data_IF_884535197088
#
_entry.id   IF_884535197088
#
_cell.length_a   1.000
_cell.length_b   1.000
_cell.length_c   1.000
_cell.angle_alpha   90.00
_cell.angle_beta   90.00
_cell.angle_gamma   90.00
#
_symmetry.space_group_name_H-M   'P 1'
#
loop_
_entity.id
_entity.type
_entity.pdbx_description
1 polymer ?
#
# COMPACT_ATOMS: atom_id res chain seq x y z
N UNK A 1 -23.05 21.40 -21.10
CA UNK A 1 -22.03 20.31 -20.70
C UNK A 1 -22.01 19.36 -21.17
N UNK A 2 -20.77 18.63 -21.43
CA UNK A 2 -20.17 17.47 -22.61
C UNK A 2 -20.44 16.07 -22.70
N UNK A 3 -21.59 15.73 -21.29
CA UNK A 3 -21.83 14.87 -21.06
C UNK A 3 -23.57 14.70 -21.61
N UNK A 4 -24.20 15.69 -22.41
CA UNK A 4 -25.59 15.59 -22.93
C UNK A 4 -24.82 15.20 -24.10
N UNK A 5 -23.89 14.49 -24.98
CA UNK A 5 -23.44 14.93 -26.34
C UNK A 5 -23.10 13.54 -26.79
N UNK A 6 -23.31 12.23 -25.32
CA UNK A 6 -23.44 11.01 -25.40
C UNK A 6 -24.79 10.76 -26.21
N UNK A 7 -25.11 10.26 -27.09
CA UNK A 7 -26.25 9.33 -27.48
C UNK A 7 -26.75 8.47 -27.34
N UNK A 8 -25.40 7.57 -26.96
CA UNK A 8 -25.57 6.09 -26.49
C UNK A 8 -25.34 5.61 -25.61
N UNK A 9 -26.75 5.26 -24.96
CA UNK A 9 -26.19 4.09 -23.59
C UNK A 9 -25.65 2.94 -23.59
N UNK A 10 -24.84 2.19 -23.66
CA UNK A 10 -24.60 0.64 -23.32
C UNK A 10 -24.65 -0.11 -22.24
N UNK A 11 -26.16 -1.13 -21.61
CA UNK A 11 -25.23 -1.54 -19.78
C UNK A 11 -25.07 -2.88 -20.58
N UNK A 12 -23.84 -2.88 -19.52
CA UNK A 12 -23.34 -4.71 -20.14
C UNK A 12 -24.52 -5.64 -18.55
N UNK A 13 -25.05 -6.24 -18.94
CA UNK A 13 -26.16 -7.13 -17.95
C UNK A 13 -25.64 -8.23 -17.22
N UNK A 14 -24.71 -8.85 -17.80
CA UNK A 14 -23.90 -9.90 -17.58
C UNK A 14 -23.31 -9.87 -16.56
N UNK A 15 -23.28 -10.66 -15.24
CA UNK A 15 -21.90 -10.49 -14.78
C UNK A 15 -21.54 -11.78 -14.48
N UNK A 16 -19.93 -11.63 -15.16
CA UNK A 16 -19.12 -12.96 -15.24
C UNK A 16 -18.42 -13.60 -13.91
N UNK A 17 -18.43 -12.05 -13.23
CA UNK A 17 -17.61 -12.07 -11.51
C UNK A 17 -18.01 -13.34 -11.06
N UNK A 18 -18.92 -13.38 -10.59
CA UNK A 18 -19.65 -14.42 -9.68
C UNK A 18 -20.38 -15.41 -10.65
N UNK A 19 -20.53 -15.65 -11.26
CA UNK A 19 -21.36 -16.87 -12.52
C UNK A 19 -21.12 -17.90 -11.93
N UNK A 20 -19.98 -18.44 -11.00
CA UNK A 20 -20.30 -19.38 -10.39
C UNK A 20 -20.81 -19.74 -8.83
N UNK A 21 -21.17 -18.47 -8.74
CA UNK A 21 -22.19 -18.44 -7.10
C UNK A 21 -23.45 -18.01 -7.72
N UNK A 22 -24.33 -18.35 -7.71
CA UNK A 22 -25.33 -17.99 -8.07
C UNK A 22 -26.15 -17.08 -6.96
N UNK A 23 -26.23 -17.73 -5.89
CA UNK A 23 -26.19 -16.99 -4.23
C UNK A 23 -25.99 -15.49 -3.99
N UNK A 24 -24.57 -15.41 -4.06
CA UNK A 24 -23.75 -14.44 -3.75
C UNK A 24 -24.24 -13.65 -4.85
N UNK A 25 -24.15 -13.64 -6.19
CA UNK A 25 -24.39 -12.96 -7.34
C UNK A 25 -25.65 -12.47 -6.85
N UNK A 26 -26.39 -12.90 -6.91
CA UNK A 26 -28.52 -12.27 -6.08
C UNK A 26 -27.94 -11.51 -5.49
N UNK A 27 -27.60 -11.26 -4.16
CA UNK A 27 -27.24 -11.03 -3.24
C UNK A 27 -26.42 -9.35 -3.53
N UNK A 28 -25.81 -10.01 -4.41
CA UNK A 28 -24.86 -8.64 -4.36
C UNK A 28 -25.84 -7.22 -5.65
N UNK A 29 -26.57 -8.38 -6.56
CA UNK A 29 -27.66 -7.59 -7.25
C UNK A 29 -28.90 -6.84 -6.57
N UNK A 30 -29.10 -7.67 -5.19
CA UNK A 30 -30.18 -6.76 -4.53
C UNK A 30 -29.15 -5.94 -4.06
N UNK A 31 -27.95 -5.84 -2.88
CA UNK A 31 -27.36 -5.25 -2.40
C UNK A 31 -27.59 -3.78 -3.65
N UNK A 32 -27.31 -3.32 -4.52
CA UNK A 32 -27.19 -2.45 -5.55
C UNK A 32 -28.54 -1.66 -5.83
N UNK A 33 -29.12 -2.74 -5.65
CA UNK A 33 -30.69 -1.76 -5.89
C UNK A 33 -31.45 -1.62 -4.67
N UNK A 34 -30.19 -1.60 -3.53
CA UNK A 34 -30.99 -1.44 -2.13
C UNK A 34 -32.37 -2.12 -1.68
N UNK A 35 -32.29 -2.76 -2.17
CA UNK A 35 -33.43 -4.41 -1.81
C UNK A 35 -32.87 -5.83 -0.98
N UNK A 36 -32.02 -5.46 0.11
CA UNK A 36 -31.46 -6.57 0.86
C UNK A 36 -32.40 -7.00 1.93
N UNK A 37 -32.60 -8.05 1.73
CA UNK A 37 -33.53 -9.08 2.79
C UNK A 37 -32.90 -9.34 3.76
N UNK A 38 -33.63 -10.16 4.68
CA UNK A 38 -33.08 -10.41 5.81
C UNK A 38 -32.15 -11.89 5.95
N UNK A 39 -32.56 -12.65 4.31
CA UNK A 39 -31.91 -13.71 4.71
C UNK A 39 -30.60 -13.73 4.20
N UNK A 40 -30.25 -12.29 3.07
CA UNK A 40 -28.81 -11.78 2.61
C UNK A 40 -28.50 -11.41 3.91
N UNK A 41 -28.52 -10.95 4.99
CA UNK A 41 -28.06 -10.18 6.18
C UNK A 41 -27.48 -11.48 7.56
N UNK A 42 -28.48 -12.70 7.56
CA UNK A 42 -28.14 -13.64 7.95
C UNK A 42 -27.28 -14.31 7.26
N UNK A 43 -27.24 -14.65 5.88
CA UNK A 43 -26.01 -14.62 4.86
C UNK A 43 -24.55 -14.62 5.49
N UNK A 44 -24.50 -13.03 5.32
CA UNK A 44 -23.44 -11.98 5.70
C UNK A 44 -22.97 -12.37 7.30
N UNK A 45 -23.83 -13.02 8.22
CA UNK A 45 -23.20 -13.09 9.20
C UNK A 45 -22.47 -14.37 9.38
N UNK A 46 -22.90 -15.49 8.89
CA UNK A 46 -22.26 -16.29 8.61
C UNK A 46 -21.09 -16.22 7.89
N UNK A 47 -20.26 -15.28 7.80
CA UNK A 47 -19.03 -14.72 6.82
C UNK A 47 -18.12 -14.18 7.73
N UNK A 48 -18.69 -13.57 9.04
CA UNK A 48 -17.96 -12.70 9.39
C UNK A 48 -17.15 -13.01 9.83
N UNK A 49 -15.73 -12.88 10.29
CA UNK A 49 -14.38 -13.18 10.49
C UNK A 49 -14.07 -12.83 11.98
N UNK A 50 -13.93 -13.98 12.82
CA UNK A 50 -13.56 -13.70 14.46
C UNK A 50 -12.12 -13.49 14.63
N UNK A 51 -11.20 -13.61 13.61
CA UNK A 51 -9.88 -13.69 13.75
C UNK A 51 -8.76 -13.15 12.07
N UNK A 52 -7.91 -12.26 12.53
CA UNK A 52 -7.20 -11.97 11.32
C UNK A 52 -6.24 -12.96 10.56
N UNK A 53 -6.12 -14.13 11.30
CA UNK A 53 -4.96 -14.92 11.54
C UNK A 53 -5.45 -16.36 10.78
N UNK A 54 -6.29 -16.47 10.83
CA UNK A 54 -7.37 -17.36 10.40
C UNK A 54 -6.15 -18.33 9.13
N UNK A 55 -6.53 -19.76 8.99
CA UNK A 55 -5.49 -19.90 7.88
C UNK A 55 -6.15 -19.47 6.19
N UNK A 56 -7.53 -19.82 6.07
CA UNK A 56 -8.14 -19.30 5.20
C UNK A 56 -8.03 -17.86 4.58
N UNK A 57 -7.41 -17.07 5.50
CA UNK A 57 -6.76 -15.96 5.28
C UNK A 57 -5.82 -15.48 4.52
N UNK A 58 -4.69 -16.51 4.65
CA UNK A 58 -3.66 -16.15 3.87
C UNK A 58 -3.50 -15.91 2.77
N UNK A 59 -2.70 -14.96 2.57
CA UNK A 59 -2.54 -14.28 1.16
C UNK A 59 -4.10 -13.37 0.63
N UNK A 60 -4.99 -13.42 1.43
CA UNK A 60 -6.36 -12.27 1.18
C UNK A 60 -6.05 -11.24 1.00
N UNK A 61 -6.82 -10.26 0.55
CA UNK A 61 -6.84 -8.92 0.37
C UNK A 61 -7.47 -8.25 1.55
N UNK A 62 -7.52 -7.24 2.16
CA UNK A 62 -8.77 -6.50 3.61
C UNK A 62 -9.00 -5.32 2.94
N UNK A 63 -10.04 -4.92 3.15
CA UNK A 63 -11.02 -3.91 2.24
C UNK A 63 -11.07 -3.34 3.62
N UNK A 64 -10.96 -2.02 4.04
CA UNK A 64 -11.10 -1.38 5.47
C UNK A 64 -11.38 -0.02 4.58
N UNK A 65 -12.64 0.81 5.54
CA UNK A 65 -12.94 1.95 5.66
C UNK A 65 -12.15 3.19 5.55
N UNK A 66 -11.32 2.78 6.49
CA UNK A 66 -10.52 4.04 7.04
C UNK A 66 -8.77 3.86 6.47
N UNK A 67 -8.33 4.67 6.53
CA UNK A 67 -6.81 4.84 6.14
C UNK A 67 -5.78 4.37 7.28
N UNK A 68 -6.25 4.91 8.61
CA UNK A 68 -5.68 4.35 9.85
C UNK A 68 -5.89 2.98 9.95
N UNK A 69 -6.85 2.16 10.25
CA UNK A 69 -7.18 1.24 9.99
C UNK A 69 -6.25 0.43 9.38
N UNK A 70 -6.53 0.52 7.91
CA UNK A 70 -5.40 -0.20 6.95
C UNK A 70 -3.78 -0.40 7.46
N UNK A 71 -3.71 0.85 7.74
CA UNK A 71 -2.25 1.05 7.88
C UNK A 71 -1.54 0.25 9.25
N UNK A 72 -2.94 0.05 10.16
CA UNK A 72 -2.60 -0.56 11.94
C UNK A 72 -2.60 -2.16 11.09
N UNK A 73 -3.76 -2.85 10.39
CA UNK A 73 -3.48 -4.26 9.98
C UNK A 73 -2.26 -4.67 8.81
N UNK A 74 -2.19 -3.63 8.53
CA UNK A 74 -0.68 -3.83 7.43
C UNK A 74 0.21 -3.87 8.44
N UNK A 75 0.57 -3.22 9.89
CA UNK A 75 1.56 -3.22 10.94
C UNK A 75 1.31 -5.33 11.44
N UNK A 76 -0.15 -5.17 12.20
CA UNK A 76 -0.41 -6.37 12.44
C UNK A 76 0.15 -7.11 11.31
N UNK A 77 -0.44 -7.33 10.63
CA UNK A 77 -0.19 -8.76 9.48
C UNK A 77 1.39 -8.64 9.24
N UNK A 78 2.28 -7.87 9.03
CA UNK A 78 3.75 -7.68 8.53
C UNK A 78 4.40 -8.80 9.80
N UNK A 79 4.25 -8.15 11.37
CA UNK A 79 4.60 -8.70 12.05
C UNK A 79 4.14 -9.79 12.28
N UNK A 80 3.11 -10.79 12.12
CA UNK A 80 2.66 -11.65 12.19
C UNK A 80 3.12 -12.31 10.88
N UNK A 81 3.37 -11.92 9.77
CA UNK A 81 4.02 -12.71 8.81
C UNK A 81 5.95 -12.83 8.97
N UNK A 82 6.41 -12.14 9.40
CA UNK A 82 8.22 -12.06 9.89
C UNK A 82 7.48 -12.84 10.79
N UNK A 83 7.36 -12.77 12.06
CA UNK A 83 7.32 -13.89 13.16
C UNK A 83 7.38 -15.72 12.65
N UNK A 84 6.17 -15.67 11.67
CA UNK A 84 5.69 -17.26 11.31
C UNK A 84 6.85 -17.65 10.54
N UNK A 85 7.45 -16.34 10.03
CA UNK A 85 9.05 -16.88 9.13
C UNK A 85 10.33 -16.84 9.51
N UNK A 86 9.99 -16.41 11.09
CA UNK A 86 11.33 -16.16 12.06
C UNK A 86 12.20 -15.51 11.21
N UNK A 87 11.72 -13.95 10.53
CA UNK A 87 12.26 -13.42 9.97
C UNK A 87 11.86 -11.85 10.59
N UNK A 88 12.92 -10.71 10.61
CA UNK A 88 12.82 -9.17 10.97
C UNK A 88 12.45 -8.44 9.75
N UNK A 89 11.63 -7.33 10.94
CA UNK A 89 11.11 -6.05 9.93
C UNK A 89 12.53 -4.95 9.71
N UNK A 90 12.75 -4.53 8.45
CA UNK A 90 13.38 -3.06 8.34
C UNK A 90 12.65 -1.75 8.25
N UNK A 91 12.58 -0.85 9.11
CA UNK A 91 12.12 0.04 9.15
C UNK A 91 12.72 1.45 7.94
N UNK A 92 12.47 2.00 7.22
CA UNK A 92 12.80 2.68 6.50
C UNK A 92 12.29 4.49 6.77
N UNK A 93 12.66 4.99 7.11
CA UNK A 93 12.50 6.41 7.36
C UNK A 93 12.37 7.13 6.21
N UNK A 94 11.31 7.88 5.93
CA UNK A 94 11.62 8.88 4.56
C UNK A 94 12.31 10.07 4.84
N UNK A 95 13.09 10.47 4.03
CA UNK A 95 14.52 11.54 4.57
C UNK A 95 13.78 13.04 4.21
N UNK A 96 13.47 13.80 5.64
CA UNK A 96 13.03 14.71 6.15
C UNK A 96 14.02 16.47 4.99
N UNK A 97 13.74 17.05 4.28
CA UNK A 97 14.28 17.65 3.97
C UNK A 97 13.15 19.64 3.42
N UNK A 98 13.66 20.59 4.34
CA UNK A 98 12.74 21.72 4.55
C UNK A 98 13.00 22.45 3.26
N UNK A 99 12.32 23.03 2.39
CA UNK A 99 12.63 23.84 1.15
C UNK A 99 12.23 25.05 1.15
N UNK A 100 11.55 25.95 2.24
CA UNK A 100 11.35 26.96 2.33
C UNK A 100 10.64 26.91 3.73
N UNK A 101 10.92 28.29 4.57
CA UNK A 101 9.87 28.74 5.85
C UNK A 101 9.80 30.22 5.92
N UNK A 102 8.08 30.74 5.76
CA UNK A 102 8.14 31.95 6.36
C UNK A 102 7.96 32.18 7.56
N UNK A 103 8.13 30.86 8.15
CA UNK A 103 7.69 30.96 9.83
C UNK A 103 8.90 30.85 10.82
N UNK A 104 8.89 31.43 12.06
CA UNK A 104 9.98 31.46 12.60
C UNK A 104 9.72 30.20 14.27
N UNK A 105 9.35 29.15 13.53
CA UNK A 105 9.45 28.15 14.54
C UNK A 105 10.07 27.37 13.99
N UNK A 106 10.63 26.65 14.77
CA UNK A 106 11.07 25.46 15.02
C UNK A 106 10.28 23.93 14.69
N UNK A 107 10.68 23.53 13.14
CA UNK A 107 9.41 22.71 13.45
C UNK A 107 10.36 20.96 13.56
N UNK A 108 9.81 20.06 14.76
CA UNK A 108 10.92 19.17 14.91
C UNK A 108 10.55 17.80 14.04
N UNK A 109 11.31 16.85 14.54
CA UNK A 109 11.18 15.72 13.30
C UNK A 109 10.34 14.84 14.02
N UNK A 110 10.36 14.97 15.63
CA UNK A 110 8.95 14.73 16.22
C UNK A 110 7.52 15.10 15.81
N UNK A 111 7.31 15.90 15.49
CA UNK A 111 6.02 16.60 14.91
C UNK A 111 5.69 16.00 13.17
N UNK A 112 6.74 15.69 12.85
CA UNK A 112 6.79 14.80 11.69
C UNK A 112 5.69 13.53 11.38
N UNK A 113 6.55 13.06 12.86
CA UNK A 113 6.45 11.66 13.06
C UNK A 113 5.04 11.38 13.65
N UNK A 114 5.04 11.91 14.35
CA UNK A 114 3.34 12.23 14.68
C UNK A 114 2.20 12.54 14.09
N UNK A 115 2.56 12.90 13.18
CA UNK A 115 1.89 13.61 12.48
C UNK A 115 0.66 12.41 11.55
N UNK A 116 -0.86 12.07 12.16
CA UNK A 116 -1.65 11.18 11.69
C UNK A 116 -1.50 11.88 10.14
N UNK A 117 -2.43 10.85 9.16
CA UNK A 117 -2.41 10.81 7.70
C UNK A 117 -4.29 11.60 7.72
N UNK A 118 -3.17 13.11 7.30
CA UNK A 118 -4.05 14.00 7.14
C UNK A 118 -4.78 13.67 5.57
N UNK A 119 -5.31 12.52 5.20
CA UNK A 119 -5.71 12.61 3.90
C UNK A 119 -5.04 12.84 2.84
N UNK A 120 -5.46 13.43 1.89
CA UNK A 120 -4.87 14.04 0.29
C UNK A 120 -3.16 15.05 0.48
N UNK A 121 -3.23 15.66 1.73
CA UNK A 121 -2.20 16.36 1.61
C UNK A 121 -0.54 15.75 1.83
N UNK A 122 -1.22 14.46 2.87
CA UNK A 122 0.22 13.95 3.82
C UNK A 122 -0.41 12.23 3.65
N UNK A 123 0.07 11.60 2.21
CA UNK A 123 -0.61 10.26 2.76
C UNK A 123 -0.02 9.01 3.29
N UNK A 124 0.82 9.65 3.93
CA UNK A 124 1.59 8.45 4.46
C UNK A 124 2.15 8.71 5.80
N UNK A 125 2.48 7.98 7.06
CA UNK A 125 3.02 8.12 8.15
C UNK A 125 4.72 8.54 8.41
N UNK A 126 5.38 8.68 6.55
CA UNK A 126 6.51 8.72 6.72
C UNK A 126 7.88 7.61 7.21
N UNK A 127 7.48 6.30 6.68
CA UNK A 127 7.79 5.22 7.27
C UNK A 127 7.52 3.92 6.52
N UNK A 128 8.51 3.31 5.79
CA UNK A 128 8.23 2.23 4.85
C UNK A 128 9.12 1.07 5.66
N UNK A 129 8.46 0.03 5.96
CA UNK A 129 8.17 -1.35 6.84
C UNK A 129 8.99 -2.16 5.14
N UNK A 130 9.74 -3.09 5.72
CA UNK A 130 10.02 -4.39 4.66
C UNK A 130 10.11 -5.23 5.25
N UNK A 131 9.61 -6.52 4.95
CA UNK A 131 9.99 -7.86 5.49
C UNK A 131 10.31 -8.79 4.31
N UNK A 132 11.63 -9.27 3.81
CA UNK A 132 11.28 -10.23 2.81
C UNK A 132 10.57 -10.84 2.14
N UNK A 133 9.85 -11.11 1.14
CA UNK A 133 8.72 -11.73 0.83
C UNK A 133 7.12 -11.13 0.91
N UNK A 134 7.13 -10.27 1.31
CA UNK A 134 5.49 -9.53 1.90
C UNK A 134 5.19 -8.86 0.69
N UNK A 135 3.90 -8.97 0.54
CA UNK A 135 3.22 -8.51 -0.94
C UNK A 135 2.71 -7.45 -0.43
N UNK A 136 3.65 -6.10 -1.77
CA UNK A 136 3.78 -5.11 -1.64
C UNK A 136 2.56 -4.13 -2.73
N UNK A 137 2.11 -2.83 -2.88
CA UNK A 137 1.53 -2.58 -4.07
C UNK A 137 2.39 -1.14 -4.47
N UNK A 138 2.27 -0.56 -5.47
CA UNK A 138 2.81 0.73 -5.86
C UNK A 138 1.85 1.54 -5.90
N UNK A 139 2.29 2.69 -5.02
CA UNK A 139 1.07 3.77 -4.89
C UNK A 139 1.62 5.12 -5.68
N UNK A 140 2.77 5.45 -6.86
CA UNK A 140 2.28 6.02 -7.76
C UNK A 140 2.79 5.78 -9.03
N UNK A 141 2.46 6.08 -10.04
CA UNK A 141 2.98 5.97 -11.20
C UNK A 141 4.20 6.37 -11.38
N UNK A 142 4.99 5.70 -12.04
CA UNK A 142 6.74 6.15 -12.06
C UNK A 142 6.93 5.49 -13.36
N UNK A 143 6.37 4.29 -14.27
CA UNK A 143 6.81 4.48 -15.49
C UNK A 143 5.31 3.46 -16.01
N UNK A 144 4.75 4.17 -16.96
CA UNK A 144 3.40 3.62 -17.55
C UNK A 144 3.98 2.66 -18.50
N UNK A 145 4.71 2.27 -19.46
CA UNK A 145 5.14 2.15 -20.07
C UNK A 145 5.80 0.74 -20.04
N UNK A 146 6.12 0.47 -18.58
CA UNK A 146 6.43 -0.78 -17.64
C UNK A 146 5.42 -1.62 -16.76
N UNK A 147 4.13 -0.43 -16.80
CA UNK A 147 3.37 -1.09 -15.95
C UNK A 147 3.57 -0.94 -14.37
N UNK A 148 4.19 0.34 -14.09
CA UNK A 148 5.02 0.71 -12.86
C UNK A 148 3.77 2.09 -12.35
N UNK A 149 2.19 1.13 -12.57
CA UNK A 149 1.32 2.69 -12.04
C UNK A 149 0.96 2.40 -10.67
N UNK A 150 0.11 3.48 -9.96
CA UNK A 150 -0.43 3.00 -8.61
C UNK A 150 -1.63 2.11 -8.80
N UNK A 151 -1.48 1.10 -7.84
CA UNK A 151 -2.44 -0.09 -7.35
C UNK A 151 -1.66 -1.25 -8.58
N UNK A 152 -0.21 -1.47 -8.75
CA UNK A 152 0.68 -2.50 -9.34
C UNK A 152 0.83 -3.24 -7.81
N UNK A 153 0.62 -4.47 -8.02
CA UNK A 153 0.98 -5.51 -6.84
C UNK A 153 2.36 -6.24 -7.48
N UNK A 154 2.77 -7.17 -6.18
CA UNK A 154 4.26 -7.63 -6.33
C UNK A 154 4.53 -8.22 -5.16
N UNK A 155 5.51 -8.44 -5.15
CA UNK A 155 6.32 -8.75 -4.05
C UNK A 155 8.08 -8.35 -4.08
N UNK A 156 8.36 -7.17 -2.95
CA UNK A 156 9.19 -6.86 -3.02
C UNK A 156 10.78 -7.83 -2.26
N UNK A 157 11.49 -8.23 -3.58
CA UNK A 157 12.19 -9.13 -3.78
C UNK A 157 13.64 -8.90 -3.23
N UNK A 158 13.98 -7.70 -2.95
CA UNK A 158 15.57 -7.18 -2.36
C UNK A 158 14.93 -5.36 -2.02
N UNK A 159 16.64 -5.42 -1.24
CA UNK A 159 16.60 -3.32 -1.36
C UNK A 159 17.83 -3.42 -1.38
N UNK A 160 18.18 -2.43 -1.90
CA UNK A 160 19.32 -1.88 -2.18
C UNK A 160 19.51 -0.78 -0.80
N UNK A 161 20.58 -1.08 -0.09
CA UNK A 161 20.66 -0.45 1.14
C UNK A 161 21.97 0.78 0.38
N UNK A 162 20.80 2.24 0.97
CA UNK A 162 22.05 3.42 0.58
C UNK A 162 23.72 3.38 1.34
N UNK A 163 24.58 3.68 0.94
CA UNK A 163 25.91 3.23 1.32
C UNK A 163 26.70 4.18 2.79
N UNK A 164 25.73 5.31 2.86
CA UNK A 164 25.41 6.11 4.02
C UNK A 164 24.81 5.63 5.39
N UNK A 165 23.90 4.55 5.70
CA UNK A 165 22.75 3.90 6.28
C UNK A 165 24.09 3.15 7.41
N UNK A 166 22.77 3.71 8.50
CA UNK A 166 23.31 2.48 9.54
C UNK A 166 21.69 1.86 9.84
N UNK A 167 22.42 0.41 10.70
CA UNK A 167 21.21 -0.04 11.46
C UNK A 167 21.36 0.38 12.64
N UNK A 168 20.26 0.33 13.35
CA UNK A 168 19.80 0.17 14.67
C UNK A 168 18.83 -0.73 15.40
N UNK A 169 19.21 -2.13 16.06
CA UNK A 169 18.27 -3.25 16.96
C UNK A 169 17.31 -2.25 17.53
N UNK A 170 16.18 -2.00 17.16
CA UNK A 170 15.01 -1.41 18.00
C UNK A 170 14.97 -2.79 19.10
N UNK A 171 14.46 -3.95 18.22
CA UNK A 171 14.09 -5.22 19.55
C UNK A 171 14.59 -6.36 18.42
N UNK A 172 14.23 -7.61 19.14
CA UNK A 172 14.00 -8.61 18.26
C UNK A 172 13.62 -8.82 16.92
N UNK A 173 12.34 -8.24 16.56
CA UNK A 173 11.65 -7.75 15.20
C UNK A 173 11.99 -6.89 14.78
N UNK A 174 12.15 -5.71 15.26
CA UNK A 174 12.13 -4.27 14.52
C UNK A 174 14.14 -3.84 14.34
N UNK A 175 14.06 -3.61 12.91
CA UNK A 175 15.58 -2.72 13.22
C UNK A 175 15.12 -1.61 12.20
N UNK A 176 16.02 -0.83 12.44
CA UNK A 176 15.76 0.77 11.97
C UNK A 176 17.47 0.63 11.11
N UNK A 177 16.59 0.99 9.46
CA UNK A 177 17.48 1.81 9.14
C UNK A 177 17.73 3.43 8.92
N UNK A 178 18.65 4.71 9.01
CA UNK A 178 18.83 5.55 9.26
C UNK A 178 18.42 6.33 8.00
N UNK A 179 18.21 5.61 6.88
CA UNK A 179 17.89 6.50 5.67
C UNK A 179 17.33 5.80 4.75
N UNK A 180 16.41 5.86 3.84
CA UNK A 180 15.47 5.73 2.79
C UNK A 180 16.44 4.78 2.30
N UNK A 181 16.04 3.48 1.54
CA UNK A 181 16.45 2.53 1.02
C UNK A 181 16.85 3.31 -0.73
N UNK A 182 17.82 3.07 -1.39
CA UNK A 182 18.33 3.45 -2.69
C UNK A 182 17.11 2.70 -3.95
N UNK A 183 17.24 1.86 -3.44
CA UNK A 183 15.64 1.27 -4.29
C UNK A 183 15.47 -0.05 -3.52
N UNK A 184 13.94 -0.26 -3.80
CA UNK A 184 13.35 -1.37 -3.92
C UNK A 184 13.45 -2.40 -5.19
N UNK A 185 13.88 -3.86 -5.00
CA UNK A 185 13.72 -4.18 -6.04
C UNK A 185 12.84 -5.20 -5.88
N UNK A 186 11.76 -4.88 -6.85
CA UNK A 186 10.07 -5.12 -6.81
C UNK A 186 9.83 -6.43 -7.96
N UNK A 187 9.19 -7.54 -7.61
CA UNK A 187 8.90 -8.58 -8.81
C UNK A 187 7.13 -8.45 -8.79
N UNK A 188 7.10 -8.17 -9.60
CA UNK A 188 5.56 -7.71 -10.68
C UNK A 188 5.06 -8.98 -10.58
N UNK A 189 3.76 -9.35 -10.10
CA UNK A 189 2.53 -10.80 -10.32
C UNK A 189 2.49 -10.16 -11.78
N UNK A 190 2.59 -9.61 -12.70
CA UNK A 190 2.15 -9.66 -14.21
C UNK A 190 2.74 -8.86 -14.93
N UNK A 191 4.08 -9.10 -15.33
CA UNK A 191 5.14 -8.31 -15.99
C UNK A 191 4.36 -8.52 -17.42
N UNK A 192 4.77 -6.38 -18.10
CA UNK A 192 4.16 -6.33 -19.21
C UNK A 192 4.98 -6.39 -20.48
N UNK A 193 6.33 -6.62 -20.19
CA UNK A 193 7.51 -6.85 -20.83
C UNK A 193 8.47 -6.17 -20.30
N UNK A 194 9.73 -7.20 -20.75
CA UNK A 194 11.12 -6.98 -20.20
C UNK A 194 11.75 -7.41 -19.03
N UNK A 195 12.80 -8.25 -18.71
CA UNK A 195 13.48 -8.43 -17.64
C UNK A 195 14.89 -7.63 -18.13
N UNK A 196 15.51 -7.09 -16.84
CA UNK A 196 16.52 -6.44 -16.44
C UNK A 196 17.91 -7.48 -16.85
N UNK A 197 18.91 -7.13 -17.57
CA UNK A 197 19.93 -7.64 -17.59
C UNK A 197 20.56 -7.66 -16.17
N UNK A 198 21.19 -8.76 -15.86
CA UNK A 198 21.53 -8.98 -14.51
C UNK A 198 20.96 -8.90 -13.24
N UNK A 199 19.27 -9.10 -13.51
CA UNK A 199 18.38 -9.62 -12.18
C UNK A 199 17.57 -10.25 -12.73
N UNK A 200 16.98 -11.22 -11.49
CA UNK A 200 15.93 -11.57 -12.01
C UNK A 200 14.64 -11.78 -12.76
N UNK A 201 14.17 -12.55 -13.18
CA UNK A 201 13.04 -12.65 -14.30
C UNK A 201 11.84 -11.42 -13.48
N UNK A 202 11.96 -10.90 -14.20
CA UNK A 202 10.74 -9.55 -13.57
C UNK A 202 10.73 -8.94 -12.20
N UNK A 203 11.94 -8.56 -12.03
CA UNK A 203 12.71 -8.15 -10.81
C UNK A 203 13.00 -6.71 -10.94
N UNK A 204 12.23 -5.49 -10.94
CA UNK A 204 12.60 -3.93 -11.00
C UNK A 204 13.22 -3.52 -10.09
N UNK A 205 14.07 -2.34 -10.27
CA UNK A 205 14.60 -1.28 -9.15
C UNK A 205 13.43 0.03 -8.98
N UNK A 206 12.85 -0.03 -7.76
CA UNK A 206 12.14 0.62 -7.55
C UNK A 206 12.84 1.95 -6.94
N UNK A 207 12.78 2.90 -7.33
CA UNK A 207 13.60 4.25 -6.57
C UNK A 207 12.51 4.91 -5.75
N UNK A 208 12.95 5.26 -4.55
CA UNK A 208 12.21 6.48 -3.92
C UNK A 208 11.73 8.01 -4.30
N UNK A 209 10.76 8.58 -4.38
CA UNK A 209 9.92 9.12 -5.39
C UNK A 209 10.51 10.42 -4.39
N UNK A 210 10.56 11.18 -4.83
CA UNK A 210 10.83 13.12 -4.05
C UNK A 210 9.65 13.69 -3.82
N UNK A 211 8.84 14.17 -3.18
CA UNK A 211 7.42 14.94 -3.02
C UNK A 211 7.45 16.31 -2.58
N UNK A 212 6.69 17.26 -2.57
CA UNK A 212 6.70 18.43 -1.97
C UNK A 212 5.50 18.50 -1.10
N UNK A 213 5.68 18.60 -0.35
CA UNK A 213 3.89 18.75 0.93
C UNK A 213 4.18 19.67 2.08
N UNK A 214 3.24 20.53 1.60
CA UNK A 214 2.40 21.96 2.44
C UNK A 214 2.13 20.88 3.87
N UNK A 215 2.69 21.65 5.22
CA UNK A 215 2.19 21.43 6.23
C UNK A 215 1.98 22.92 7.06
N UNK A 216 0.91 22.99 7.46
CA UNK A 216 0.72 24.33 8.10
C UNK A 216 1.48 25.63 7.68
N UNK A 217 1.27 25.70 6.71
CA UNK A 217 2.35 27.15 6.11
C UNK A 217 3.94 26.71 5.79
N UNK A 218 4.39 25.26 5.79
CA UNK A 218 5.51 25.02 5.89
C UNK A 218 5.72 24.34 4.51
N UNK A 219 6.75 24.68 3.43
CA UNK A 219 7.01 23.51 2.47
C UNK A 219 8.00 22.57 2.29
N UNK A 220 7.54 21.63 2.22
CA UNK A 220 8.63 20.66 2.53
C UNK A 220 8.97 19.56 1.74
N UNK A 221 10.30 18.93 0.76
CA UNK A 221 10.63 18.08 0.05
C UNK A 221 11.16 16.41 0.62
N UNK A 222 10.48 15.45 0.70
CA UNK A 222 10.90 14.12 1.14
C UNK A 222 11.38 13.34 0.01
N UNK A 223 12.83 12.68 0.16
CA UNK A 223 12.68 11.46 -0.38
C UNK A 223 11.95 10.18 0.32
N UNK A 224 10.99 9.16 -0.71
CA UNK A 224 10.23 8.68 0.01
C UNK A 224 10.19 7.21 -1.19
N UNK A 225 10.63 6.27 -0.50
CA UNK A 225 10.09 4.66 -1.06
C UNK A 225 8.78 4.29 -0.69
N UNK A 226 7.85 4.81 -1.76
CA UNK A 226 6.58 4.58 -1.85
C UNK A 226 6.49 3.10 -2.34
N UNK A 227 6.22 2.40 -1.19
CA UNK A 227 6.22 1.06 -1.27
C UNK A 227 5.39 0.97 -0.01
N UNK A 228 4.12 -0.23 -0.27
CA UNK A 228 3.60 -1.05 0.81
C UNK A 228 2.15 -0.10 1.38
N UNK A 229 1.05 -0.38 0.61
CA UNK A 229 -0.40 -0.70 0.83
C UNK A 229 -0.35 -2.66 1.06
N UNK A 230 -0.11 -2.80 1.82
CA UNK A 230 -1.50 -4.39 1.72
C UNK A 230 -2.35 -4.29 1.87
N UNK A 231 -3.08 -4.71 0.25
CA UNK A 231 -4.11 -4.66 0.19
C UNK A 231 -4.64 -6.50 0.70
#
# INVERSE_FOLDING_TARGET
MVWHLFKEVIILNEQIRQAQDPIFRDLVRRARASALTEEDLALLNTRVITSLFMPELEGATFVVKLNALRHHLNLVRTEHFARCRSQRIYIFPAQHSRTTSTSSFPLYLEDLLQQRDQGTKIPFQGLFLYTPGMPGVILANICTLLGHVNGTRGIPSGIVIDPSADFFEIDDLFILCTKPPACVLFRQENPKHLGFEHLQANDFPVFPIERSITIKTYSYKGRLSRQQSLT
#
